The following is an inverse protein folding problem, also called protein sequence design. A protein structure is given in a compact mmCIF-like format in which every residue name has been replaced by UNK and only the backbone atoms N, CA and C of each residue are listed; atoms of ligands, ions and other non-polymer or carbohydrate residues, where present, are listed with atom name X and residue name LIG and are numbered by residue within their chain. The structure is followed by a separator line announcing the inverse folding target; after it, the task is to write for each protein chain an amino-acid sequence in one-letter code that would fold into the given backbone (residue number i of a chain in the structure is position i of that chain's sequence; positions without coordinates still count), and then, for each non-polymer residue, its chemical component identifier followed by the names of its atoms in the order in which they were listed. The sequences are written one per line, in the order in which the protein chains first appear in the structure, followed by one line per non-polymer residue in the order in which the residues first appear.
data_IF_135327054460
#
_entry.id   IF_135327054460
#
_cell.length_a   1.000
_cell.length_b   1.000
_cell.length_c   1.000
_cell.angle_alpha   90.00
_cell.angle_beta   90.00
_cell.angle_gamma   90.00
#
_symmetry.space_group_name_H-M   'P 1'
#
loop_
_entity.id
_entity.type
_entity.pdbx_description
1 polymer ?
#
# COMPACT_ATOMS: atom_id res chain seq x y z
N UNK A 1 -13.40 -8.93 -14.37
CA UNK A 1 -11.83 -9.42 -14.75
C UNK A 1 -10.66 -8.30 -15.47
N UNK A 2 -9.54 -7.97 -14.25
CA UNK A 2 -8.65 -7.02 -15.07
C UNK A 2 -7.70 -7.41 -16.20
N UNK A 3 -7.74 -8.96 -16.56
CA UNK A 3 -7.46 -9.49 -17.13
C UNK A 3 -8.32 -9.61 -18.72
N UNK A 4 -9.47 -8.99 -18.38
CA UNK A 4 -10.86 -9.35 -19.78
C UNK A 4 -10.04 -8.29 -21.05
N UNK A 5 -10.30 -9.12 -22.57
CA UNK A 5 -9.57 -9.13 -23.28
C UNK A 5 -9.44 -7.10 -23.57
N UNK A 6 -8.74 -6.36 -23.98
CA UNK A 6 -8.49 -5.38 -23.85
C UNK A 6 -9.54 -4.90 -24.87
N UNK A 7 -11.01 -4.11 -24.26
CA UNK A 7 -11.30 -3.72 -25.34
C UNK A 7 -10.92 -2.21 -26.02
N UNK A 8 -10.10 -1.47 -26.62
CA UNK A 8 -9.38 -0.32 -27.40
C UNK A 8 -10.49 0.05 -28.43
N UNK A 9 -11.46 1.42 -28.23
CA UNK A 9 -11.41 1.65 -28.70
C UNK A 9 -10.98 2.85 -29.54
N UNK A 10 -11.16 2.75 -31.01
CA UNK A 10 -10.70 3.40 -31.50
C UNK A 10 -11.23 4.89 -31.91
N UNK A 11 -11.07 6.00 -32.36
CA UNK A 11 -11.89 7.15 -32.73
C UNK A 11 -10.63 8.14 -33.61
N UNK A 12 -11.46 8.73 -34.83
CA UNK A 12 -10.94 9.67 -35.53
C UNK A 12 -10.60 11.11 -35.43
N UNK A 13 -10.30 12.00 -35.08
CA UNK A 13 -10.34 13.45 -34.80
C UNK A 13 -10.79 14.08 -36.46
N UNK A 14 -11.47 15.15 -36.69
CA UNK A 14 -11.75 16.05 -37.85
C UNK A 14 -10.58 16.00 -38.86
N UNK A 15 -9.64 15.85 -38.22
CA UNK A 15 -7.90 15.53 -39.63
C UNK A 15 -7.80 14.26 -40.01
N UNK A 16 -8.43 13.11 -39.40
CA UNK A 16 -8.55 11.95 -39.77
C UNK A 16 -7.20 11.28 -38.65
N UNK A 17 -7.01 11.72 -37.68
CA UNK A 17 -5.80 11.00 -36.74
C UNK A 17 -7.02 10.14 -35.92
N UNK A 18 -6.03 9.01 -35.91
CA UNK A 18 -6.51 8.11 -35.02
C UNK A 18 -6.41 7.95 -33.62
N UNK A 19 -7.04 7.75 -32.48
CA UNK A 19 -7.03 8.02 -31.18
C UNK A 19 -7.46 6.21 -30.94
N UNK A 20 -6.89 5.69 -29.48
CA UNK A 20 -7.10 4.70 -29.05
C UNK A 20 -7.03 4.83 -27.45
N UNK A 21 -8.36 4.94 -27.17
CA UNK A 21 -9.17 5.01 -25.95
C UNK A 21 -8.64 3.53 -24.77
N UNK A 22 -8.87 3.39 -23.58
CA UNK A 22 -9.14 2.62 -23.26
C UNK A 22 -10.35 2.28 -22.26
N UNK A 23 -11.05 1.66 -22.55
CA UNK A 23 -12.17 1.02 -21.64
C UNK A 23 -12.28 0.99 -20.21
N UNK A 24 -12.76 1.74 -19.86
CA UNK A 24 -13.09 1.50 -17.99
C UNK A 24 -13.87 0.44 -17.94
N UNK A 25 -13.32 -0.48 -17.24
CA UNK A 25 -13.61 -1.52 -16.65
C UNK A 25 -14.29 -1.22 -15.16
N UNK A 26 -15.05 -1.86 -14.68
CA UNK A 26 -15.55 -2.06 -13.18
C UNK A 26 -14.51 -2.22 -12.53
N UNK A 27 -13.24 -1.95 -12.71
CA UNK A 27 -12.01 -2.16 -12.04
C UNK A 27 -11.41 -0.70 -12.11
N UNK A 28 -11.98 0.08 -12.81
CA UNK A 28 -11.36 1.16 -13.32
C UNK A 28 -10.32 1.46 -15.11
N UNK A 29 -9.82 2.27 -14.84
CA UNK A 29 -8.28 2.24 -16.22
C UNK A 29 -7.57 0.88 -15.90
N UNK A 30 -7.22 0.37 -17.13
CA UNK A 30 -6.64 -0.56 -17.57
C UNK A 30 -4.83 -0.29 -17.13
N UNK A 31 -4.75 -0.16 -16.43
CA UNK A 31 -3.21 0.17 -16.01
C UNK A 31 -2.11 -1.29 -15.88
N UNK A 32 -0.70 -0.98 -15.42
CA UNK A 32 0.13 -1.78 -14.88
C UNK A 32 0.11 -2.32 -13.05
N UNK A 33 -0.87 -1.39 -12.65
CA UNK A 33 -0.71 -1.22 -11.42
C UNK A 33 0.04 -0.56 -10.50
N UNK A 34 0.41 -0.96 -9.54
CA UNK A 34 1.75 -0.30 -8.74
C UNK A 34 2.61 -1.06 -9.17
N UNK A 35 4.05 -0.74 -8.70
CA UNK A 35 5.30 -0.78 -9.35
C UNK A 35 5.55 -1.77 -7.57
N UNK A 36 5.83 -3.24 -7.13
CA UNK A 36 6.10 -3.61 -6.05
C UNK A 36 7.16 -3.18 -5.48
N UNK A 37 8.31 -2.76 -6.61
CA UNK A 37 9.21 -2.14 -5.59
C UNK A 37 9.37 -0.81 -5.13
N UNK A 38 8.42 -0.53 -4.74
CA UNK A 38 8.49 1.06 -4.42
C UNK A 38 7.75 0.85 -2.73
N UNK A 39 7.76 1.99 -2.17
CA UNK A 39 6.84 2.09 -0.97
C UNK A 39 5.85 2.91 -1.25
N UNK A 40 4.87 2.34 -0.60
CA UNK A 40 3.39 2.98 -0.70
C UNK A 40 2.82 3.00 0.62
N UNK A 41 2.14 4.48 0.85
CA UNK A 41 1.49 4.59 1.97
C UNK A 41 0.47 3.60 2.09
N UNK A 42 -0.22 2.92 3.04
CA UNK A 42 -0.75 2.40 4.14
C UNK A 42 -2.34 2.81 3.87
N UNK A 43 -2.29 4.27 3.28
CA UNK A 43 -3.81 5.14 2.86
C UNK A 43 -4.30 4.85 1.30
N UNK A 44 -3.02 4.40 0.64
CA UNK A 44 -3.80 3.92 -0.75
C UNK A 44 -4.83 2.74 -0.36
N UNK A 45 -4.80 2.18 0.42
CA UNK A 45 -5.58 0.72 0.94
C UNK A 45 -7.42 0.98 -0.07
N UNK A 46 -7.61 -0.33 -1.05
CA UNK A 46 -9.17 -0.35 -1.55
C UNK A 46 -9.72 -1.11 -1.16
N UNK A 47 -9.20 -1.67 -0.11
CA UNK A 47 -10.81 -2.50 0.92
C UNK A 47 -9.99 -2.37 2.37
N UNK A 48 -10.93 -2.27 2.96
CA UNK A 48 -11.30 -1.85 5.11
C UNK A 48 -12.30 -3.19 5.33
N UNK A 49 -11.80 -3.57 6.30
CA UNK A 49 -13.10 -4.03 7.06
C UNK A 49 -12.64 -3.36 8.63
N UNK A 50 -14.06 -3.02 8.95
CA UNK A 50 -13.86 -2.18 10.26
C UNK A 50 -12.76 -1.61 10.77
N UNK A 51 -12.22 -1.08 10.16
CA UNK A 51 -10.80 -0.28 10.40
C UNK A 51 -10.78 1.41 9.72
N UNK A 52 -9.98 2.03 10.01
CA UNK A 52 -9.90 3.54 9.25
C UNK A 52 -9.06 4.09 9.55
N UNK A 53 -9.00 4.74 8.12
CA UNK A 53 -7.74 5.69 8.46
C UNK A 53 -7.33 6.52 9.81
N UNK A 54 -6.49 7.33 9.20
CA UNK A 54 -6.09 8.34 10.63
C UNK A 54 -7.15 9.28 10.45
N UNK A 55 -7.91 10.22 11.21
CA UNK A 55 -9.29 10.88 10.97
C UNK A 55 -8.27 12.60 10.55
N UNK A 56 -6.98 12.77 11.57
CA UNK A 56 -6.00 13.60 11.54
C UNK A 56 -5.70 14.01 9.79
N UNK A 57 -5.53 13.03 9.85
CA UNK A 57 -4.76 13.08 7.77
C UNK A 57 -5.91 13.71 7.45
N UNK A 58 -6.11 15.06 7.43
CA UNK A 58 -7.37 15.31 6.45
C UNK A 58 -6.80 15.99 4.89
N UNK A 59 -6.05 16.05 4.87
CA UNK A 59 -5.38 15.98 3.46
C UNK A 59 -6.11 14.57 2.90
N UNK A 60 -7.22 14.75 2.09
CA UNK A 60 -7.76 14.12 1.26
C UNK A 60 -6.72 13.98 -0.23
N UNK A 61 -5.67 14.53 -0.18
CA UNK A 61 -4.85 15.04 -1.20
C UNK A 61 -3.23 13.84 -0.93
N UNK A 62 -3.24 13.78 0.40
CA UNK A 62 -2.41 13.21 1.67
C UNK A 62 -2.54 11.91 0.94
N UNK A 63 -2.26 10.80 0.40
CA UNK A 63 -2.06 9.92 0.80
C UNK A 63 -0.90 9.34 1.60
N UNK A 64 -0.79 9.56 2.45
CA UNK A 64 -0.06 9.53 3.66
C UNK A 64 -0.33 9.26 5.27
N UNK A 65 -1.61 8.97 5.07
CA UNK A 65 -2.69 8.10 6.28
C UNK A 65 -2.62 7.16 6.63
N UNK A 66 -2.04 6.95 7.69
CA UNK A 66 -1.70 5.38 8.17
C UNK A 66 -3.05 4.97 8.56
N UNK A 67 -3.57 4.08 8.80
CA UNK A 67 -4.62 2.69 8.83
C UNK A 67 -4.43 2.69 10.50
N UNK A 68 -5.27 2.67 11.11
CA UNK A 68 -4.72 2.59 12.66
C UNK A 68 -6.14 1.81 13.02
N UNK A 69 -5.73 1.37 14.69
CA UNK A 69 -6.58 0.11 15.06
C UNK A 69 -6.93 -0.75 14.98
N UNK A 70 -5.73 -1.26 14.11
CA UNK A 70 -5.87 -3.18 13.44
C UNK A 70 -6.31 -3.91 14.59
N UNK A 71 -7.32 -4.81 14.53
CA UNK A 71 -7.67 -5.66 15.54
C UNK A 71 -7.75 -6.84 14.82
N UNK A 72 -7.41 -7.80 15.53
CA UNK A 72 -7.78 -9.87 15.57
C UNK A 72 -8.80 -9.56 14.04
N UNK A 73 -8.57 -10.32 13.14
CA UNK A 73 -9.39 -10.64 11.77
C UNK A 73 -9.50 -9.24 11.16
N UNK A 74 -8.91 -8.37 11.25
CA UNK A 74 -9.19 -7.31 10.34
C UNK A 74 -8.55 -7.35 8.72
N UNK A 75 -8.87 -6.74 7.75
CA UNK A 75 -8.70 -6.94 6.63
C UNK A 75 -8.04 -5.90 5.70
N UNK A 76 -6.86 -5.38 5.27
CA UNK A 76 -7.13 -4.04 4.08
C UNK A 76 -6.47 -4.95 3.32
N UNK A 77 -6.88 -4.10 2.32
CA UNK A 77 -6.57 -4.84 0.65
C UNK A 77 -6.11 -3.70 -0.07
N UNK A 78 -5.53 -4.23 -0.89
CA UNK A 78 -4.29 -3.42 -2.25
C UNK A 78 -4.58 -3.98 -3.51
N UNK A 79 -5.27 -3.56 -4.30
CA UNK A 79 -5.03 -3.45 -5.89
C UNK A 79 -4.57 -2.35 -6.59
N UNK A 80 -4.10 -3.07 -7.43
CA UNK A 80 -3.20 -4.36 -7.39
C UNK A 80 -1.51 -3.93 -8.32
N UNK A 81 -0.89 -4.67 -7.39
CA UNK A 81 0.75 -4.54 -7.59
C UNK A 81 0.90 -5.83 -9.14
N UNK A 82 1.79 -4.77 -10.08
CA UNK A 82 2.26 -5.30 -11.51
C UNK A 82 3.38 -5.98 -11.28
N UNK A 83 3.20 -7.48 -10.91
CA UNK A 83 4.26 -8.55 -10.90
C UNK A 83 5.39 -8.67 -12.48
N UNK A 84 4.75 -7.86 -13.63
CA UNK A 84 5.52 -8.04 -14.50
C UNK A 84 4.92 -8.63 -15.62
N UNK A 85 5.33 -9.24 -17.06
CA UNK A 85 5.17 -9.65 -18.01
C UNK A 85 4.23 -8.43 -18.62
N UNK A 86 3.63 -7.62 -19.09
CA UNK A 86 3.11 -6.71 -19.44
C UNK A 86 4.21 -5.44 -19.85
N UNK A 87 3.85 -5.87 -21.71
CA UNK A 87 4.35 -4.79 -22.32
C UNK A 87 4.64 -3.35 -22.34
N UNK A 88 3.36 -2.85 -22.85
CA UNK A 88 2.85 -1.35 -22.37
C UNK A 88 1.41 -1.38 -21.97
N UNK A 89 0.97 -0.46 -21.17
CA UNK A 89 0.05 0.15 -20.94
C UNK A 89 -0.91 0.76 -21.92
N UNK A 90 -2.51 0.82 -21.92
CA UNK A 90 -3.00 1.26 -23.49
C UNK A 90 -2.86 3.10 -22.80
N UNK A 91 -2.11 3.83 -22.19
CA UNK A 91 -1.50 5.01 -21.82
C UNK A 91 -0.24 5.31 -22.75
N UNK A 92 0.45 4.39 -23.17
CA UNK A 92 1.36 4.24 -23.66
C UNK A 92 2.68 4.43 -22.41
N UNK A 93 2.52 4.52 -20.84
CA UNK A 93 3.09 4.36 -20.10
C UNK A 93 4.38 3.01 -20.23
N UNK A 94 5.48 3.12 -20.06
CA UNK A 94 6.52 2.50 -20.05
C UNK A 94 5.98 0.97 -18.64
N UNK A 95 6.40 -0.21 -19.00
CA UNK A 95 5.85 -1.28 -18.07
C UNK A 95 7.40 -1.37 -16.75
N UNK A 96 7.07 -1.36 -15.44
CA UNK A 96 8.49 -1.91 -15.03
C UNK A 96 8.54 -3.10 -15.42
N UNK A 97 9.57 -3.26 -14.85
CA UNK A 97 10.21 -5.08 -14.85
C UNK A 97 9.41 -6.04 -13.86
N UNK A 98 8.81 -5.84 -13.30
CA UNK A 98 8.56 -6.62 -12.29
C UNK A 98 8.99 -7.41 -11.35
N UNK A 99 8.61 -8.35 -10.53
CA UNK A 99 9.47 -9.59 -10.44
C UNK A 99 10.26 -10.59 -11.74
N UNK A 100 11.57 -10.76 -10.96
CA UNK A 100 11.93 -12.26 -12.08
C UNK A 100 11.76 -13.28 -11.27
N UNK A 101 12.35 -14.19 -11.84
CA UNK A 101 12.72 -15.60 -11.37
C UNK A 101 14.56 -15.14 -10.56
N UNK A 102 14.72 -15.77 -9.29
CA UNK A 102 15.60 -15.26 -8.56
C UNK A 102 15.60 -13.97 -8.09
N UNK A 103 14.70 -13.24 -8.17
CA UNK A 103 15.12 -12.21 -7.58
C UNK A 103 14.92 -12.12 -5.87
N UNK A 104 14.51 -13.02 -5.30
CA UNK A 104 14.41 -13.54 -3.61
C UNK A 104 13.65 -12.37 -3.22
N UNK A 105 12.51 -12.29 -4.08
CA UNK A 105 11.56 -10.68 -3.53
C UNK A 105 10.88 -10.99 -1.84
N UNK A 106 11.62 -9.87 -1.26
CA UNK A 106 10.52 -10.07 -0.11
C UNK A 106 9.45 -9.13 0.22
N UNK A 107 8.30 -9.11 1.18
CA UNK A 107 7.16 -7.92 1.24
C UNK A 107 7.76 -7.83 2.19
N UNK A 108 7.59 -6.04 3.04
CA UNK A 108 7.45 -5.21 3.93
C UNK A 108 6.21 -4.82 4.57
N UNK A 109 6.25 -4.63 5.65
CA UNK A 109 5.18 -3.26 6.16
C UNK A 109 6.27 -2.81 7.54
N UNK A 110 5.17 -1.51 7.52
CA UNK A 110 5.77 -0.27 8.27
C UNK A 110 4.68 -0.51 8.89
N UNK A 111 5.11 -0.63 10.43
CA UNK A 111 3.62 -0.69 11.31
C UNK A 111 4.27 -0.31 12.48
N UNK A 112 3.64 -0.03 13.64
CA UNK A 112 3.44 0.44 14.53
C UNK A 112 2.82 -0.67 15.74
N UNK A 113 3.76 -1.96 16.81
CA UNK A 113 2.99 -2.00 17.31
C UNK A 113 2.02 -1.64 18.42
N UNK A 114 0.71 -1.81 18.77
CA UNK A 114 -0.05 -1.20 19.87
C UNK A 114 -0.13 -2.32 20.90
N UNK A 115 -0.10 -3.70 21.26
CA UNK A 115 0.24 -3.98 21.72
C UNK A 115 1.41 -4.66 22.40
N UNK A 116 2.11 -5.52 23.89
CA UNK A 116 3.14 -6.11 23.90
C UNK A 116 3.22 -7.50 23.76
N UNK A 117 1.95 -8.29 22.92
CA UNK A 117 1.74 -9.67 22.97
C UNK A 117 2.29 -9.92 21.71
N UNK A 118 2.24 -10.58 21.35
CA UNK A 118 3.02 -11.14 19.75
C UNK A 118 1.59 -11.12 18.96
N UNK A 119 1.13 -10.91 17.79
CA UNK A 119 0.32 -10.94 17.23
C UNK A 119 1.17 -11.53 15.37
N UNK A 120 0.76 -11.80 14.80
CA UNK A 120 0.54 -11.80 13.09
C UNK A 120 0.13 -11.21 12.01
N UNK A 121 0.75 -10.91 11.04
CA UNK A 121 -0.04 -10.46 9.65
C UNK A 121 -0.10 -11.54 8.64
N UNK A 122 -0.96 -11.74 8.44
CA UNK A 122 -0.65 -12.94 7.38
C UNK A 122 -1.12 -12.14 5.97
N UNK A 123 -0.34 -12.40 4.69
CA UNK A 123 -0.20 -11.67 3.84
C UNK A 123 -0.63 -12.74 2.43
N UNK A 124 -1.10 -12.06 1.96
CA UNK A 124 -2.79 -13.19 0.92
C UNK A 124 -2.34 -12.31 -0.54
N UNK A 125 -2.96 -13.41 -1.82
CA UNK A 125 -2.63 -12.50 -2.83
C UNK A 125 -3.87 -13.02 -3.55
N UNK A 126 -4.49 -12.02 -3.92
CA UNK A 126 -6.39 -12.29 -4.49
C UNK A 126 -7.43 -12.67 -4.12
N UNK A 127 -7.35 -12.44 -2.96
CA UNK A 127 -8.23 -12.66 -1.77
C UNK A 127 -7.38 -13.04 -0.37
N UNK A 128 -8.03 -12.83 0.86
CA UNK A 128 -7.87 -12.95 1.98
C UNK A 128 -8.00 -14.21 2.28
N UNK A 129 -8.83 -14.91 2.06
CA UNK A 129 -8.65 -16.56 2.13
C UNK A 129 -8.90 -17.25 1.00
N UNK A 130 -8.13 -18.80 1.29
CA UNK A 130 -8.68 -19.64 0.50
C UNK A 130 -9.97 -20.22 1.04
N UNK A 131 -10.87 -20.01 0.33
CA UNK A 131 -12.17 -20.64 0.29
C UNK A 131 -13.44 -20.29 -1.24
N UNK A 132 -14.57 -20.48 -0.77
CA UNK A 132 -14.99 -20.71 -2.34
C UNK A 132 -15.77 -19.20 -2.70
N UNK A 133 -15.67 -18.15 -2.01
CA UNK A 133 -16.14 -17.00 -2.23
C UNK A 133 -14.63 -16.51 -2.67
N UNK A 134 -13.56 -16.44 -1.98
CA UNK A 134 -12.16 -15.71 -2.15
C UNK A 134 -11.14 -16.21 -2.78
N UNK A 135 -11.33 -17.38 -3.23
CA UNK A 135 -9.93 -18.33 -3.48
C UNK A 135 -8.35 -17.71 -3.32
N UNK A 136 -8.38 -17.05 -2.18
CA UNK A 136 -6.71 -16.21 -1.90
C UNK A 136 -6.05 -17.27 -1.78
N UNK A 137 -4.57 -16.95 -1.86
CA UNK A 137 -3.36 -17.73 -1.63
C UNK A 137 -2.65 -16.67 -0.59
N UNK A 138 -2.69 -17.56 0.22
CA UNK A 138 -1.80 -16.86 1.59
C UNK A 138 -0.20 -17.29 0.89
N UNK A 139 0.76 -16.40 0.97
CA UNK A 139 2.20 -16.03 0.36
C UNK A 139 3.04 -15.68 1.62
N UNK A 140 2.74 -15.31 2.61
CA UNK A 140 3.47 -14.97 3.60
C UNK A 140 3.03 -15.12 4.95
N UNK A 141 3.65 -14.90 6.20
CA UNK A 141 3.35 -14.44 7.45
C UNK A 141 4.25 -14.07 8.27
N UNK A 142 3.95 -12.12 8.35
CA UNK A 142 4.71 -11.56 9.49
C UNK A 142 4.69 -11.94 10.50
N UNK A 143 5.61 -12.10 11.71
CA UNK A 143 5.83 -12.68 13.15
C UNK A 143 5.94 -11.22 13.66
N UNK A 144 4.94 -10.60 14.81
CA UNK A 144 5.80 -9.13 15.36
C UNK A 144 5.90 -10.28 17.06
N UNK A 145 6.91 -10.12 17.51
CA UNK A 145 7.70 -11.34 18.65
C UNK A 145 6.81 -9.73 19.56
N UNK A 146 6.26 -10.55 21.21
CA UNK A 146 6.15 -10.10 22.33
C UNK A 146 7.22 -9.36 22.62
N UNK A 147 6.88 -7.92 23.29
CA UNK A 147 7.78 -6.84 23.78
C UNK A 147 8.45 -6.12 22.72
N UNK A 148 7.91 -5.94 21.41
CA UNK A 148 8.12 -5.27 20.01
C UNK A 148 8.42 -3.75 20.31
N UNK A 149 9.38 -3.05 19.84
CA UNK A 149 9.30 -1.54 20.26
C UNK A 149 7.67 -0.86 19.59
N UNK A 150 7.21 0.27 20.00
CA UNK A 150 6.10 0.58 19.73
C UNK A 150 6.35 2.34 18.90
N UNK A 151 6.72 1.65 17.56
CA UNK A 151 7.19 2.89 17.20
C UNK A 151 7.21 2.31 15.59
N UNK A 152 7.19 3.24 14.46
CA UNK A 152 7.44 2.36 13.06
C UNK A 152 8.65 1.61 13.13
N UNK A 153 8.10 -0.04 12.75
CA UNK A 153 9.33 -0.76 12.94
C UNK A 153 8.94 -1.42 11.20
N UNK A 154 10.03 -1.91 10.37
CA UNK A 154 9.33 -2.37 9.50
C UNK A 154 10.01 -4.10 9.40
N UNK A 155 8.81 -4.94 9.05
CA UNK A 155 9.04 -6.26 8.99
C UNK A 155 9.00 -7.03 7.86
N UNK A 156 9.15 -8.09 7.99
CA UNK A 156 9.63 -8.12 6.41
C UNK A 156 9.48 -9.88 6.30
N UNK A 157 8.80 -10.75 5.12
CA UNK A 157 8.60 -11.99 5.06
C UNK A 157 9.65 -12.09 3.55
N UNK A 158 9.67 -13.12 3.34
CA UNK A 158 10.31 -13.75 2.62
C UNK A 158 8.59 -14.34 1.42
N UNK A 159 8.90 -13.52 0.34
CA UNK A 159 7.47 -14.85 -0.52
C UNK A 159 7.84 -14.37 -2.27
N UNK A 160 9.37 -14.92 -2.66
CA UNK A 160 10.34 -15.41 -3.48
C UNK A 160 9.67 -16.41 -3.94
N UNK A 161 9.18 -17.74 -3.35
CA UNK A 161 8.25 -18.90 -3.61
C UNK A 161 6.59 -18.64 -4.69
N UNK A 162 6.35 -17.40 -4.50
CA UNK A 162 5.35 -17.41 -4.86
C UNK A 162 4.66 -15.87 -6.04
N UNK A 163 6.19 -14.98 -5.87
CA UNK A 163 5.95 -13.99 -6.65
C UNK A 163 6.84 -13.75 -7.76
N UNK A 164 8.25 -14.33 -7.54
CA UNK A 164 9.33 -14.33 -8.33
C UNK A 164 9.07 -14.72 -9.69
N UNK A 165 8.83 -13.55 -10.94
CA UNK A 165 8.77 -14.44 -12.35
C UNK A 165 7.16 -14.12 -12.27
N UNK A 166 6.34 -14.32 -11.36
CA UNK A 166 4.97 -14.38 -11.35
C UNK A 166 4.10 -13.53 -12.78
N UNK A 167 4.74 -12.71 -12.69
CA UNK A 167 3.59 -11.75 -13.76
C UNK A 167 2.29 -11.28 -13.90
N UNK A 168 1.80 -10.73 -14.45
CA UNK A 168 0.50 -9.98 -14.20
C UNK A 168 0.00 -8.87 -13.18
N UNK A 169 -1.03 -8.67 -12.98
CA UNK A 169 -1.32 -7.70 -11.69
C UNK A 169 -2.02 -8.81 -10.78
N UNK A 170 -1.37 -8.66 -9.40
CA UNK A 170 -2.56 -9.43 -8.27
C UNK A 170 -3.01 -8.71 -7.35
N UNK A 171 -4.05 -8.81 -6.57
CA UNK A 171 -4.00 -8.26 -5.29
C UNK A 171 -3.56 -8.66 -3.81
N UNK A 172 -2.94 -7.84 -3.13
CA UNK A 172 -2.48 -7.88 -2.29
C UNK A 172 -3.66 -7.31 -0.94
N UNK A 173 -3.89 -9.01 0.26
CA UNK A 173 -4.94 -8.54 1.15
C UNK A 173 -3.71 -9.21 2.82
N UNK A 174 -4.11 -8.08 3.45
CA UNK A 174 -3.44 -8.54 4.95
C UNK A 174 -5.03 -8.84 5.83
N UNK A 175 -4.38 -9.76 6.04
CA UNK A 175 -5.35 -10.30 7.66
C UNK A 175 -4.69 -10.67 9.01
N UNK A 176 -5.03 -9.46 9.82
CA UNK A 176 -4.51 -9.40 10.81
C UNK A 176 -5.14 -10.22 12.17
N UNK A 177 -3.93 -11.49 13.03
CA UNK A 177 -4.66 -11.92 13.71
C UNK A 177 -3.62 -12.34 15.01
N UNK A 178 -4.32 -11.95 15.90
CA UNK A 178 -3.77 -11.78 17.79
C UNK A 178 -4.57 -11.84 18.54
N UNK A 179 -4.31 -11.30 19.93
CA UNK A 179 -5.40 -11.07 20.94
C UNK A 179 -6.77 -10.67 20.36
N UNK A 180 -7.85 -11.49 21.04
CA UNK A 180 -9.03 -10.94 21.12
C UNK A 180 -9.63 -9.13 21.28
N UNK A 181 -10.00 -8.29 20.64
CA UNK A 181 -10.59 -6.87 21.17
C UNK A 181 -9.43 -6.23 21.20
N UNK A 182 -8.13 -6.06 21.29
CA UNK A 182 -7.23 -5.83 21.27
C UNK A 182 -7.03 -4.75 20.29
N UNK A 183 -6.14 -3.51 20.05
CA UNK A 183 -5.73 -2.89 18.99
C UNK A 183 -4.17 -3.74 19.13
N UNK A 184 -3.42 -4.40 17.40
CA UNK A 184 -2.45 -5.17 17.66
C UNK A 184 -1.84 -3.84 17.04
N UNK A 185 -1.49 -3.02 16.18
CA UNK A 185 -0.68 -2.12 15.03
C UNK A 185 -1.45 -1.26 14.90
N UNK A 186 -0.62 -0.34 14.30
CA UNK A 186 -1.25 0.59 12.97
C UNK A 186 -0.48 0.67 11.96
N UNK A 187 -0.81 0.42 10.52
CA UNK A 187 -0.03 0.34 9.46
C UNK A 187 0.34 2.03 8.86
N UNK A 188 1.28 1.79 8.51
CA UNK A 188 1.82 2.89 7.95
C UNK A 188 2.63 3.06 6.78
N UNK A 189 3.10 1.86 6.20
CA UNK A 189 2.92 1.62 4.50
C UNK A 189 3.75 0.37 4.69
N UNK A 190 3.66 -0.60 2.86
CA UNK A 190 4.08 -1.21 2.59
C UNK A 190 5.07 -1.47 1.57
N UNK A 191 5.28 -2.43 1.05
CA UNK A 191 5.82 -2.66 -0.43
C UNK A 191 6.99 -3.75 -0.57
N UNK A 192 7.30 -4.22 -1.76
CA UNK A 192 8.39 -5.41 -2.06
C UNK A 192 9.76 -5.10 -1.88
N UNK A 193 10.51 -5.45 -1.55
CA UNK A 193 12.20 -5.35 -1.74
C UNK A 193 13.00 -7.00 -2.50
N UNK A 194 13.76 -6.65 -3.42
CA UNK A 194 14.59 -7.92 -3.66
C UNK A 194 16.20 -7.92 -3.26
N UNK A 195 16.37 -8.52 -3.55
CA UNK A 195 18.24 -8.81 -2.42
C UNK A 195 18.75 -7.88 -3.13
N UNK A 196 19.35 -7.13 -1.80
CA UNK A 196 20.37 -5.75 -2.14
C UNK A 196 20.07 -4.78 -2.96
N UNK A 197 18.53 -4.49 -2.35
CA UNK A 197 17.11 -3.13 -2.61
C UNK A 197 16.67 -3.34 -1.60
N UNK A 198 16.66 -2.21 -1.06
CA UNK A 198 15.90 -2.14 0.12
C UNK A 198 15.02 -0.86 -0.45
N UNK A 199 13.84 -0.78 -0.03
CA UNK A 199 12.82 0.01 -0.05
C UNK A 199 12.96 1.12 1.17
N UNK A 200 13.69 2.37 0.71
CA UNK A 200 13.43 4.26 1.61
C UNK A 200 12.07 4.23 1.82
N UNK A 201 11.40 4.14 3.38
CA UNK A 201 10.31 5.14 3.72
C UNK A 201 10.73 6.64 3.00
N UNK A 202 9.74 7.30 2.56
CA UNK A 202 9.88 8.64 1.90
C UNK A 202 10.11 9.48 3.84
N UNK A 203 11.40 10.36 3.77
CA UNK A 203 11.40 10.97 5.08
C UNK A 203 10.62 12.49 4.84
N UNK A 204 9.82 12.33 5.66
CA UNK A 204 8.74 13.88 5.78
C UNK A 204 10.06 14.98 6.08
N UNK A 205 10.31 15.70 5.19
CA UNK A 205 11.24 16.74 5.49
C UNK A 205 10.76 17.51 6.56
N UNK A 206 11.73 17.53 7.95
CA UNK A 206 11.87 17.92 9.43
C UNK A 206 11.96 19.80 8.72
N UNK A 207 10.28 20.60 8.55
CA UNK A 207 10.39 21.60 8.46
C UNK A 207 10.99 22.43 9.61
N UNK A 208 11.95 23.16 9.74
CA UNK A 208 12.85 23.70 10.87
C UNK A 208 11.73 25.66 10.89
N UNK A 209 11.65 25.77 11.41
CA UNK A 209 11.05 26.49 11.95
C UNK A 209 12.28 27.80 12.71
N UNK A 210 12.51 29.28 12.44
CA UNK A 210 13.33 30.08 13.03
C UNK A 210 12.36 31.16 13.39
N UNK A 211 12.27 31.37 14.57
CA UNK A 211 11.68 33.21 15.00
C UNK A 211 13.32 33.90 15.60
N UNK A 212 13.52 34.59 15.13
CA UNK A 212 14.12 36.17 15.67
C UNK A 212 16.07 35.12 15.92
N UNK A 213 15.74 33.96 14.59
CA UNK A 213 17.11 33.48 14.29
C UNK A 213 17.19 32.60 15.49
N UNK A 214 16.39 31.83 16.38
CA UNK A 214 16.05 30.66 16.83
C UNK A 214 15.29 29.76 16.64
N UNK A 215 15.94 28.65 16.47
CA UNK A 215 15.00 27.39 15.77
C UNK A 215 13.84 27.05 16.79
N UNK A 216 12.87 27.14 16.57
CA UNK A 216 12.05 26.15 17.03
C UNK A 216 11.64 24.68 17.01
N UNK A 217 11.28 24.10 17.74
CA UNK A 217 11.14 22.47 17.45
C UNK A 217 9.69 22.79 17.77
N UNK A 218 9.57 22.29 16.08
CA UNK A 218 7.96 21.89 16.26
C UNK A 218 7.32 20.53 16.91
N UNK A 219 6.81 20.28 16.99
CA UNK A 219 6.05 18.93 17.87
C UNK A 219 6.25 18.21 16.38
N UNK A 220 6.61 16.80 16.80
CA UNK A 220 6.56 15.53 15.66
C UNK A 220 5.37 15.49 15.24
N UNK A 221 4.59 15.87 15.31
CA UNK A 221 2.77 15.72 14.77
C UNK A 221 2.42 17.16 14.71
N UNK A 222 1.91 17.65 13.33
CA UNK A 222 1.08 18.76 13.23
C UNK A 222 -0.01 18.77 13.80
N UNK A 223 0.17 19.94 14.52
CA UNK A 223 -1.24 20.26 15.55
C UNK A 223 -2.10 21.24 14.38
N UNK A 224 -3.03 20.65 14.17
CA UNK A 224 -4.11 21.58 13.07
C UNK A 224 -5.01 22.61 14.74
N UNK A 225 -4.89 23.62 14.26
CA UNK A 225 -5.28 24.43 15.06
C UNK A 225 -6.61 25.19 13.90
N UNK A 226 -7.50 25.65 14.55
CA UNK A 226 -8.51 26.43 14.12
C UNK A 226 -8.75 27.37 14.43
N UNK A 227 -8.67 28.67 13.72
CA UNK A 227 -8.84 30.08 14.39
C UNK A 227 -9.59 30.31 14.49
N UNK A 228 -10.61 31.85 15.00
CA UNK A 228 -11.94 32.31 16.10
C UNK A 228 -12.39 32.31 14.73
N UNK A 229 -12.02 32.81 13.35
CA UNK A 229 -13.12 32.43 12.06
C UNK A 229 -12.96 31.49 11.63
N UNK A 230 -13.07 29.77 11.66
CA UNK A 230 -12.94 28.54 11.86
C UNK A 230 -11.79 28.45 9.77
N UNK A 231 -10.87 29.33 10.23
CA UNK A 231 -9.98 28.94 9.16
C UNK A 231 -9.03 27.87 9.79
N UNK A 232 -9.03 26.61 9.50
CA UNK A 232 -7.37 25.67 9.92
C UNK A 232 -6.19 25.98 9.21
N UNK A 233 -5.23 25.91 9.86
CA UNK A 233 -4.29 25.44 9.61
C UNK A 233 -3.16 24.30 10.32
N UNK A 234 -2.04 24.21 9.40
CA UNK A 234 -0.84 23.08 9.98
C UNK A 234 -0.17 23.91 10.82
#
# INVERSE_FOLDING_TARGET
DPYAKNHVWTAKDKQGNEYKGAEVTSEGFHIFGLDPYQYYSAGIACYLSDIRLQQDAWDIWDNHAPIVGVKNGNIIGYKYFGFGGLKKDQLGLKAFEGTKKGNQTAFNLFLTPRTSKAFKVNVWMDGPWDNATWKGKKIGEIQVLAGSAQEVTQFTVDVSAHVDGLGRKHAIYLVAEGGSGEELFDLTGLGFSSVGKKIARPVVPSVSISVDGKAIELPKTPVRSTNANGITGY
#
